data_IF_347817704005
#
_entry.id   IF_347817704005
#
_cell.length_a   1.000
_cell.length_b   1.000
_cell.length_c   1.000
_cell.angle_alpha   90.00
_cell.angle_beta   90.00
_cell.angle_gamma   90.00
#
_symmetry.space_group_name_H-M   'P 1'
#
loop_
_entity.id
_entity.type
_entity.pdbx_description
1 polymer ?
#
# COMPACT_ATOMS: atom_id res chain seq x y z
N UNK A 1 -10.75 40.55 8.01
CA UNK A 1 -10.56 39.73 8.91
C UNK A 1 -11.66 38.71 8.78
N UNK A 2 -11.91 37.73 7.27
CA UNK A 2 -12.92 37.32 6.82
C UNK A 2 -13.44 35.95 7.71
N UNK A 3 -14.07 35.55 8.55
CA UNK A 3 -14.62 34.31 8.84
C UNK A 3 -14.76 33.21 7.74
N UNK A 4 -13.96 32.54 7.41
CA UNK A 4 -14.10 31.14 6.61
C UNK A 4 -15.56 30.87 7.16
N UNK A 5 -16.60 30.60 7.17
CA UNK A 5 -17.82 29.95 8.04
C UNK A 5 -17.90 28.53 7.11
N UNK A 6 -17.15 27.69 7.96
CA UNK A 6 -16.96 26.15 7.96
C UNK A 6 -17.96 25.65 7.64
N UNK A 7 -18.06 24.80 5.93
CA UNK A 7 -19.46 24.54 6.04
C UNK A 7 -19.92 23.66 7.34
N UNK A 8 -21.19 23.60 7.70
CA UNK A 8 -22.11 23.03 8.71
C UNK A 8 -22.14 21.24 8.38
N UNK A 9 -21.55 20.71 7.74
CA UNK A 9 -21.18 19.51 7.82
C UNK A 9 -19.66 19.00 8.06
N UNK A 10 -18.45 19.48 7.42
CA UNK A 10 -17.26 19.26 7.91
C UNK A 10 -17.03 18.33 10.07
N UNK A 11 -17.64 19.09 10.56
CA UNK A 11 -17.56 19.31 11.69
C UNK A 11 -17.93 18.04 12.86
N UNK A 12 -18.87 17.18 11.87
CA UNK A 12 -18.89 15.63 12.36
C UNK A 12 -18.40 15.20 11.74
N UNK A 13 -17.21 15.13 10.59
CA UNK A 13 -16.66 13.65 9.70
C UNK A 13 -15.05 13.73 10.95
N UNK A 14 -14.63 14.33 11.14
CA UNK A 14 -13.47 13.91 12.26
C UNK A 14 -13.35 13.09 13.08
N UNK A 15 -14.50 13.44 14.28
CA UNK A 15 -15.00 12.41 15.19
C UNK A 15 -15.42 11.10 14.83
N UNK A 16 -16.07 10.88 13.22
CA UNK A 16 -16.62 9.51 12.98
C UNK A 16 -15.20 8.63 12.40
N UNK A 17 -14.20 9.50 11.98
CA UNK A 17 -13.22 9.08 11.29
C UNK A 17 -12.11 8.71 12.16
N UNK A 18 -12.02 9.38 13.52
CA UNK A 18 -11.37 9.15 14.87
C UNK A 18 -11.90 7.77 15.26
N UNK A 19 -13.13 7.41 15.27
CA UNK A 19 -14.14 6.25 15.81
C UNK A 19 -13.88 4.95 15.17
N UNK A 20 -13.87 5.36 13.83
CA UNK A 20 -13.97 3.94 12.78
C UNK A 20 -11.93 3.68 12.92
N UNK A 21 -11.11 4.73 12.84
CA UNK A 21 -9.48 4.00 13.62
C UNK A 21 -9.50 3.66 14.66
N UNK A 22 -10.51 4.15 15.65
CA UNK A 22 -10.59 3.41 17.50
C UNK A 22 -10.75 1.88 17.12
N UNK A 23 -11.93 2.02 16.32
CA UNK A 23 -12.52 0.58 15.79
C UNK A 23 -11.93 -0.38 15.06
N UNK A 24 -11.12 0.10 13.92
CA UNK A 24 -9.82 -0.60 13.41
C UNK A 24 -9.02 -1.13 14.33
N UNK A 25 -7.98 -0.34 15.21
CA UNK A 25 -7.07 -0.86 16.31
C UNK A 25 -7.66 -1.91 17.00
N UNK A 26 -8.96 -1.57 17.78
CA UNK A 26 -9.25 -2.60 18.68
C UNK A 26 -9.52 -4.08 18.16
N UNK A 27 -9.86 -3.49 16.72
CA UNK A 27 -10.09 -4.84 16.38
C UNK A 27 -8.91 -5.98 15.34
N UNK A 28 -7.75 -4.70 15.71
CA UNK A 28 -6.73 -5.56 15.55
C UNK A 28 -6.42 -6.32 16.60
N UNK A 29 -6.34 -5.33 18.18
CA UNK A 29 -5.90 -6.72 19.31
C UNK A 29 -6.65 -7.06 19.76
N UNK A 30 -8.23 -7.52 19.79
CA UNK A 30 -9.34 -8.35 19.90
C UNK A 30 -8.68 -9.38 19.02
N UNK A 31 -8.47 -9.37 17.57
CA UNK A 31 -8.20 -10.44 16.80
C UNK A 31 -6.92 -11.50 17.49
N UNK A 32 -6.25 -10.37 18.24
CA UNK A 32 -4.06 -11.02 18.16
C UNK A 32 -4.91 -11.53 19.78
N UNK A 33 -4.96 -10.82 20.49
CA UNK A 33 -5.21 -11.26 22.57
C UNK A 33 -6.63 -12.26 22.87
N UNK A 34 -7.73 -11.79 21.93
CA UNK A 34 -8.74 -12.16 22.65
C UNK A 34 -9.32 -13.52 21.58
N UNK A 35 -9.65 -13.41 20.09
CA UNK A 35 -9.62 -14.15 19.26
C UNK A 35 -8.68 -15.20 19.19
N UNK A 36 -7.99 -15.37 18.87
CA UNK A 36 -6.61 -16.02 18.71
C UNK A 36 -6.63 -17.35 19.91
N UNK A 37 -6.71 -16.69 21.43
CA UNK A 37 -6.95 -17.72 22.40
C UNK A 37 -8.65 -18.61 22.42
N UNK A 38 -9.31 -18.40 21.83
CA UNK A 38 -11.01 -18.38 21.61
C UNK A 38 -11.07 -19.46 20.27
N UNK A 39 -10.39 -18.87 19.34
CA UNK A 39 -10.53 -19.47 18.29
C UNK A 39 -8.81 -20.90 17.98
N UNK A 40 -9.45 -22.03 18.34
CA UNK A 40 -8.53 -23.20 17.83
C UNK A 40 -8.10 -23.38 15.86
N UNK A 41 -9.10 -22.78 15.43
CA UNK A 41 -8.83 -23.41 14.13
C UNK A 41 -7.87 -21.96 13.37
N UNK A 42 -6.58 -21.70 12.92
CA UNK A 42 -5.91 -21.30 12.55
C UNK A 42 -6.46 -20.66 10.92
N UNK A 43 -7.18 -21.33 10.24
CA UNK A 43 -7.67 -20.95 8.69
C UNK A 43 -9.02 -19.90 8.95
N UNK A 44 -9.62 -19.65 10.51
CA UNK A 44 -10.99 -19.30 10.40
C UNK A 44 -10.08 -17.90 10.88
N UNK A 45 -9.00 -18.24 12.11
CA UNK A 45 -8.89 -16.92 12.61
C UNK A 45 -7.74 -15.61 11.17
N UNK A 46 -7.33 -16.81 10.40
CA UNK A 46 -6.86 -16.21 9.06
C UNK A 46 -7.84 -15.49 8.25
N UNK A 47 -9.11 -15.83 8.43
CA UNK A 47 -10.20 -15.47 7.52
C UNK A 47 -10.18 -13.83 8.05
N UNK A 48 -10.60 -14.23 9.44
CA UNK A 48 -11.11 -13.00 10.56
C UNK A 48 -9.68 -11.82 10.58
N UNK A 49 -8.67 -12.21 10.68
CA UNK A 49 -7.53 -11.07 11.07
C UNK A 49 -7.71 -10.77 9.15
N UNK A 50 -7.50 -11.40 7.95
CA UNK A 50 -7.70 -10.63 6.96
C UNK A 50 -9.52 -9.70 6.24
N UNK A 51 -9.91 -10.70 7.02
CA UNK A 51 -11.28 -9.81 6.43
C UNK A 51 -11.13 -8.54 7.46
N UNK A 52 -10.93 -8.21 8.56
CA UNK A 52 -10.68 -7.02 9.45
C UNK A 52 -9.80 -6.07 8.83
N UNK A 53 -8.53 -6.67 8.29
CA UNK A 53 -7.55 -5.44 7.96
C UNK A 53 -8.16 -4.93 6.51
N UNK A 54 -8.55 -5.67 5.74
CA UNK A 54 -9.25 -5.49 4.54
C UNK A 54 -10.14 -4.37 4.32
N UNK A 55 -11.27 -4.75 5.70
CA UNK A 55 -12.29 -3.96 5.23
C UNK A 55 -11.84 -2.59 6.00
N UNK A 56 -10.86 -2.56 7.12
CA UNK A 56 -10.71 -1.32 7.36
C UNK A 56 -9.63 -0.39 6.98
N UNK A 57 -9.05 -1.25 6.28
CA UNK A 57 -7.99 -0.76 5.18
C UNK A 57 -8.96 0.17 4.28
N UNK A 58 -10.02 -0.12 3.55
CA UNK A 58 -10.83 0.02 2.44
C UNK A 58 -11.73 1.46 3.08
N UNK A 59 -12.46 0.60 4.12
CA UNK A 59 -13.39 1.68 4.74
C UNK A 59 -12.20 3.36 4.82
N UNK A 60 -11.25 2.97 5.98
CA UNK A 60 -10.87 4.48 6.32
C UNK A 60 -10.42 4.91 5.20
N UNK A 61 -9.62 4.12 4.11
CA UNK A 61 -9.27 4.82 2.59
C UNK A 61 -10.45 5.68 1.78
N UNK A 62 -11.90 4.61 1.94
CA UNK A 62 -12.92 5.39 0.84
C UNK A 62 -13.62 6.40 1.92
N UNK A 63 -13.94 5.99 2.77
CA UNK A 63 -15.07 6.98 4.03
C UNK A 63 -14.87 8.68 3.71
N UNK A 64 -13.71 9.12 3.67
CA UNK A 64 -13.01 10.52 3.33
C UNK A 64 -13.81 10.85 2.09
N UNK A 65 -14.41 10.16 0.70
CA UNK A 65 -14.22 10.66 -0.64
C UNK A 65 -15.34 9.91 -0.70
N UNK A 66 -16.57 8.97 -0.07
CA UNK A 66 -17.79 8.65 -0.15
C UNK A 66 -18.67 8.36 0.52
N UNK A 67 -19.91 8.68 0.47
CA UNK A 67 -20.75 8.52 1.75
C UNK A 67 -20.76 6.96 2.38
N UNK A 68 -20.73 7.31 4.09
CA UNK A 68 -20.17 6.03 4.79
C UNK A 68 -20.71 4.84 4.10
N UNK A 69 -22.05 4.79 3.65
CA UNK A 69 -22.95 3.03 3.46
C UNK A 69 -22.43 2.69 2.40
N UNK A 70 -21.84 3.73 1.35
CA UNK A 70 -21.03 3.66 -0.13
C UNK A 70 -19.43 2.63 0.55
N UNK A 71 -18.56 3.03 1.23
CA UNK A 71 -17.34 2.76 1.61
C UNK A 71 -18.00 1.43 2.19
N UNK A 72 -18.63 1.08 3.26
CA UNK A 72 -19.11 0.65 3.87
C UNK A 72 -19.21 -0.73 3.18
N UNK A 73 -20.19 -0.66 2.21
CA UNK A 73 -20.68 -2.04 0.98
C UNK A 73 -19.59 -2.17 0.40
N UNK A 74 -18.44 -1.58 -0.15
CA UNK A 74 -17.56 -1.89 -1.30
C UNK A 74 -16.34 -2.25 -0.48
N UNK A 75 -15.93 -1.65 1.16
CA UNK A 75 -14.48 -2.49 2.40
C UNK A 75 -15.81 -3.88 2.45
N UNK A 76 -16.83 -4.66 2.63
CA UNK A 76 -17.06 -5.55 2.92
C UNK A 76 -16.99 -6.50 2.27
N UNK A 77 -17.06 -6.36 0.66
CA UNK A 77 -17.12 -6.99 -0.58
C UNK A 77 -15.76 -7.32 -0.86
N UNK A 78 -14.74 -6.30 -0.82
CA UNK A 78 -13.28 -6.26 -1.21
C UNK A 78 -12.82 -7.41 -0.18
N UNK A 79 -13.01 -7.02 0.86
CA UNK A 79 -12.20 -7.62 2.50
C UNK A 79 -13.03 -9.14 2.37
N UNK A 80 -14.26 -9.41 1.72
CA UNK A 80 -14.49 -10.84 2.16
C UNK A 80 -13.82 -11.77 0.59
N UNK A 81 -13.86 -10.98 -0.18
CA UNK A 81 -12.80 -11.64 -1.48
C UNK A 81 -11.74 -11.73 -1.03
N UNK A 82 -11.15 -10.89 -0.85
CA UNK A 82 -9.69 -11.33 -0.73
C UNK A 82 -9.32 -12.39 0.72
N UNK A 83 -10.43 -12.05 1.49
CA UNK A 83 -9.89 -12.93 3.08
C UNK A 83 -10.47 -14.38 2.51
N UNK A 84 -11.58 -14.46 1.77
CA UNK A 84 -12.01 -15.75 1.56
C UNK A 84 -10.60 -16.49 0.24
N UNK A 85 -10.38 -15.93 -0.37
CA UNK A 85 -9.32 -16.09 -1.70
C UNK A 85 -8.30 -16.49 -0.92
N UNK A 86 -7.26 -16.03 0.22
CA UNK A 86 -6.30 -16.16 1.42
C UNK A 86 -6.37 -17.48 1.67
N UNK A 87 -8.01 -17.76 2.42
CA UNK A 87 -8.49 -19.04 2.86
C UNK A 87 -8.56 -19.92 2.30
N UNK A 88 -9.07 -19.82 0.80
CA UNK A 88 -8.93 -21.28 -0.37
C UNK A 88 -7.49 -21.25 -0.79
N UNK A 89 -6.83 -20.26 -0.92
CA UNK A 89 -5.12 -20.36 -1.07
C UNK A 89 -4.70 -21.47 0.33
N UNK A 90 -5.14 -21.18 1.39
CA UNK A 90 -4.34 -21.47 2.58
C UNK A 90 -4.69 -22.89 2.61
N UNK A 91 -5.34 -23.58 2.32
CA UNK A 91 -5.45 -25.05 1.94
C UNK A 91 -4.56 -25.62 1.10
N UNK A 92 -3.53 -25.23 0.33
CA UNK A 92 -2.33 -25.94 -0.34
C UNK A 92 -1.40 -26.10 0.69
N UNK A 93 -1.74 -25.93 1.84
CA UNK A 93 -0.67 -25.50 2.87
C UNK A 93 -0.96 -26.45 3.79
N UNK A 94 -0.03 -27.43 4.35
CA UNK A 94 -0.74 -27.92 5.83
C UNK A 94 -0.81 -27.04 6.75
N UNK A 95 -0.43 -26.09 7.08
CA UNK A 95 -0.61 -24.91 8.53
C UNK A 95 -0.84 -23.67 7.61
N UNK A 96 -1.50 -22.94 8.26
CA UNK A 96 -1.54 -21.35 8.58
C UNK A 96 0.52 -20.82 8.89
N UNK A 97 0.46 -21.31 9.34
CA UNK A 97 2.06 -21.27 9.64
C UNK A 97 2.89 -21.14 8.75
N UNK A 98 3.10 -21.84 7.99
CA UNK A 98 3.43 -22.48 6.77
C UNK A 98 3.29 -21.32 5.95
N UNK A 99 1.86 -21.47 5.20
CA UNK A 99 1.17 -20.18 4.07
C UNK A 99 2.21 -19.03 4.45
N UNK A 100 2.25 -18.93 5.90
CA UNK A 100 2.32 -17.45 6.49
C UNK A 100 3.89 -17.29 6.65
N UNK A 101 4.89 -18.16 6.82
CA UNK A 101 6.16 -18.39 7.32
C UNK A 101 7.31 -18.27 6.07
N UNK A 102 6.68 -19.12 4.78
CA UNK A 102 7.45 -18.92 3.49
C UNK A 102 7.88 -17.32 2.99
N UNK A 103 8.05 -16.38 3.42
CA UNK A 103 8.01 -14.97 3.37
C UNK A 103 6.61 -14.21 3.07
N UNK A 104 7.09 -12.85 3.16
CA UNK A 104 5.05 -12.52 3.97
C UNK A 104 4.74 -11.81 1.77
N UNK A 105 4.27 -12.82 1.06
CA UNK A 105 4.29 -12.68 -0.23
C UNK A 105 2.63 -12.90 -0.70
N UNK A 106 1.99 -13.94 0.33
CA UNK A 106 0.94 -13.50 0.15
C UNK A 106 -0.03 -12.71 1.00
N UNK A 107 0.73 -12.21 2.08
CA UNK A 107 0.23 -11.04 2.94
C UNK A 107 0.45 -9.69 2.05
N UNK A 108 1.53 -9.78 1.18
CA UNK A 108 1.74 -8.77 0.71
C UNK A 108 0.94 -8.41 -1.22
N UNK A 109 0.85 -10.04 -1.29
CA UNK A 109 -0.17 -9.99 -2.64
C UNK A 109 -1.78 -9.44 -2.30
N UNK A 110 -2.40 -9.92 -0.93
CA UNK A 110 -3.58 -9.36 -0.52
C UNK A 110 -3.70 -8.24 -0.64
N UNK A 111 -2.35 -7.18 0.42
CA UNK A 111 -2.18 -6.25 0.35
C UNK A 111 -2.11 -4.95 -1.02
N UNK A 112 -1.57 -5.58 -2.28
CA UNK A 112 -1.69 -5.32 -3.44
C UNK A 112 -2.73 -5.42 -4.02
N UNK A 113 -4.03 -6.39 -3.94
CA UNK A 113 -4.82 -6.40 -4.35
C UNK A 113 -5.61 -5.38 -3.94
N UNK A 114 -6.05 -5.71 -2.38
CA UNK A 114 -6.74 -4.49 -1.93
C UNK A 114 -6.77 -3.13 -2.52
N UNK A 115 -5.18 -2.45 -2.25
CA UNK A 115 -4.52 -1.27 -3.06
C UNK A 115 -4.88 -1.38 -4.04
N UNK A 116 -5.33 -2.09 -5.12
CA UNK A 116 -5.32 -2.03 -6.96
C UNK A 116 -6.81 -1.90 -7.04
N UNK A 117 -7.60 -2.84 -6.12
CA UNK A 117 -8.95 -2.85 -6.51
C UNK A 117 -9.78 -1.52 -5.54
N UNK A 118 -9.15 -0.73 -5.01
CA UNK A 118 -9.41 0.20 -3.72
C UNK A 118 -10.17 1.71 -4.93
N UNK A 119 -9.63 2.16 -5.64
CA UNK A 119 -9.46 3.23 -6.50
C UNK A 119 -10.83 3.05 -7.43
N UNK A 120 -10.89 1.81 -8.02
CA UNK A 120 -11.95 1.05 -9.18
C UNK A 120 -13.10 1.51 -8.46
N UNK A 121 -13.28 0.92 -7.16
CA UNK A 121 -14.28 0.19 -6.47
C UNK A 121 -14.77 2.14 -5.51
N UNK A 122 -13.98 3.13 -5.38
CA UNK A 122 -13.37 3.98 -5.21
C UNK A 122 -14.35 5.04 -6.31
N UNK A 123 -14.06 5.04 -7.74
CA UNK A 123 -14.69 5.77 -8.83
C UNK A 123 -15.72 5.27 -9.04
N UNK A 124 -15.92 4.27 -8.98
CA UNK A 124 -17.56 3.71 -8.87
C UNK A 124 -18.55 3.69 -7.86
N UNK A 125 -18.00 4.09 -6.73
CA UNK A 125 -19.07 4.58 -5.68
C UNK A 125 -19.47 6.05 -5.97
N UNK A 126 -18.53 6.80 -6.67
CA UNK A 126 -19.18 8.18 -7.19
C UNK A 126 -19.59 8.35 -8.36
N UNK A 127 -20.52 7.45 -8.91
CA UNK A 127 -21.37 6.71 -9.71
C UNK A 127 -20.33 7.22 -11.32
N UNK A 128 -19.32 7.17 -11.20
CA UNK A 128 -18.63 6.98 -12.96
C UNK A 128 -18.20 5.99 -12.99
N UNK A 129 -17.22 5.63 -14.40
CA UNK A 129 -17.34 4.36 -14.81
C UNK A 129 -15.83 4.02 -14.84
N UNK A 130 -15.10 3.22 -13.88
CA UNK A 130 -13.60 3.30 -13.67
C UNK A 130 -12.80 2.98 -14.87
N UNK A 131 -13.44 2.38 -15.78
CA UNK A 131 -12.81 1.45 -17.01
C UNK A 131 -12.69 2.57 -18.25
N UNK A 132 -13.54 4.07 -18.24
CA UNK A 132 -13.63 4.66 -18.86
C UNK A 132 -13.08 6.09 -18.80
N UNK A 133 -12.71 6.24 -17.18
CA UNK A 133 -12.62 7.64 -16.67
C UNK A 133 -11.39 7.64 -15.83
N UNK A 134 -10.09 7.05 -16.74
CA UNK A 134 -8.70 7.45 -16.68
C UNK A 134 -8.26 8.63 -15.83
N UNK A 135 -8.49 9.74 -16.19
CA UNK A 135 -8.35 11.10 -15.62
C UNK A 135 -8.91 11.46 -14.05
N UNK A 136 -10.20 11.08 -13.62
CA UNK A 136 -10.67 10.81 -12.85
C UNK A 136 -9.88 9.48 -11.54
N UNK A 137 -9.85 8.40 -12.08
CA UNK A 137 -9.37 6.34 -11.42
C UNK A 137 -7.83 7.39 -11.13
N UNK A 138 -6.88 8.53 -11.74
CA UNK A 138 -5.57 8.23 -11.91
C UNK A 138 -5.77 9.37 -10.41
N UNK A 139 -6.27 10.64 -10.41
CA UNK A 139 -6.74 11.43 -9.64
C UNK A 139 -7.03 11.08 -8.25
N UNK A 140 -8.16 9.97 -7.82
CA UNK A 140 -8.78 9.37 -7.30
C UNK A 140 -7.69 8.16 -6.77
N UNK A 141 -6.59 7.88 -7.22
CA UNK A 141 -5.86 6.89 -6.80
C UNK A 141 -4.67 7.69 -6.07
N UNK A 142 -4.09 8.78 -6.87
CA UNK A 142 -2.98 9.29 -6.15
C UNK A 142 -3.48 9.94 -5.28
N UNK A 143 -4.80 10.88 -5.13
CA UNK A 143 -5.50 10.97 -4.00
C UNK A 143 -5.34 10.29 -3.03
N UNK A 144 -5.99 8.64 -2.98
CA UNK A 144 -5.33 8.43 -1.86
C UNK A 144 -4.19 7.66 -1.16
N UNK A 145 -3.02 8.22 -1.84
CA UNK A 145 -1.83 7.64 -1.59
C UNK A 145 -1.12 8.40 -1.02
N UNK A 146 -1.30 9.81 -1.13
CA UNK A 146 -1.11 10.74 -0.60
C UNK A 146 -1.66 10.91 1.09
N UNK A 147 -2.83 10.56 0.75
CA UNK A 147 -3.43 10.79 2.31
C UNK A 147 -3.43 9.99 3.30
N UNK A 148 -3.38 8.67 2.55
CA UNK A 148 -2.52 7.70 3.40
C UNK A 148 -1.16 8.10 4.41
N UNK A 149 -0.68 8.31 3.00
CA UNK A 149 0.87 8.07 3.80
C UNK A 149 0.93 9.59 4.49
N UNK A 150 0.39 10.93 4.58
CA UNK A 150 0.43 11.76 5.40
C UNK A 150 -0.39 11.34 6.80
N UNK A 151 -1.32 10.32 6.24
CA UNK A 151 -1.79 10.08 7.78
C UNK A 151 -0.92 8.71 8.46
N UNK A 152 -0.07 8.70 7.61
CA UNK A 152 1.25 7.48 8.72
C UNK A 152 2.25 8.41 8.73
N UNK A 153 2.29 10.00 8.30
CA UNK A 153 3.24 10.24 8.20
C UNK A 153 3.19 10.94 9.94
N UNK A 154 1.99 12.11 10.15
CA UNK A 154 1.30 12.34 11.03
C UNK A 154 1.18 11.21 12.57
N UNK A 155 0.93 10.42 12.11
CA UNK A 155 0.72 8.81 13.28
C UNK A 155 2.14 8.78 13.96
N UNK A 156 3.29 8.85 12.81
CA UNK A 156 4.34 8.66 13.39
C UNK A 156 5.19 9.36 14.26
N UNK A 157 4.78 10.59 13.92
CA UNK A 157 5.04 11.85 14.46
C UNK A 157 4.11 12.22 16.01
N UNK A 158 2.75 11.86 16.34
CA UNK A 158 1.95 11.86 17.02
C UNK A 158 3.07 10.31 18.13
N UNK A 159 3.38 9.43 17.88
CA UNK A 159 4.27 8.63 18.96
C UNK A 159 5.30 9.14 18.91
N UNK A 160 6.01 9.59 18.47
CA UNK A 160 7.55 10.44 18.46
C UNK A 160 6.94 11.40 19.94
N UNK A 161 6.18 12.18 19.99
CA UNK A 161 5.70 12.96 20.81
C UNK A 161 5.05 12.62 21.98
N UNK A 162 4.03 11.70 21.93
CA UNK A 162 4.18 10.72 22.99
C UNK A 162 5.13 10.12 23.76
N UNK A 163 6.34 9.17 23.11
CA UNK A 163 7.35 8.82 23.57
C UNK A 163 8.32 10.22 24.45
N UNK A 164 8.41 11.34 23.47
CA UNK A 164 8.54 12.41 24.62
C UNK A 164 8.35 12.47 25.83
N UNK A 165 6.78 12.55 25.82
CA UNK A 165 5.90 13.07 26.84
C UNK A 165 6.31 12.10 28.14
N UNK A 166 5.65 11.12 27.53
CA UNK A 166 6.14 10.31 28.68
C UNK A 166 7.67 9.72 29.23
N UNK A 167 9.00 10.16 28.53
CA UNK A 167 10.17 10.40 28.63
C UNK A 167 10.12 11.84 30.06
N UNK A 168 9.59 12.73 29.65
CA UNK A 168 9.38 13.74 30.46
C UNK A 168 8.83 13.48 31.56
N UNK A 169 7.48 12.80 31.64
CA UNK A 169 6.53 13.16 32.85
C UNK A 169 7.45 11.66 33.72
N UNK A 170 8.39 10.89 33.43
CA UNK A 170 9.29 9.87 34.10
C UNK A 170 10.34 10.48 34.67
N UNK A 171 10.06 11.84 34.59
CA UNK A 171 11.91 12.40 35.36
C UNK A 171 11.14 12.94 36.53
N UNK A 172 9.71 13.09 36.40
CA UNK A 172 9.08 13.53 37.38
C UNK A 172 8.24 12.70 38.39
N UNK A 173 8.65 11.16 37.91
CA UNK A 173 8.01 10.13 38.79
C UNK A 173 6.89 9.69 38.31
N UNK A 174 5.99 10.28 37.26
CA UNK A 174 4.76 9.70 36.60
C UNK A 174 4.59 8.88 35.85
N UNK A 175 4.61 7.32 35.74
CA UNK A 175 5.16 6.22 34.88
C UNK A 175 3.80 6.34 34.43
N UNK A 176 2.55 6.11 34.82
CA UNK A 176 0.98 5.92 34.77
C UNK A 176 0.99 5.94 33.23
N UNK A 177 0.91 7.46 32.31
CA UNK A 177 0.98 7.00 31.22
C UNK A 177 1.88 6.61 30.70
N UNK A 178 3.14 5.93 30.29
CA UNK A 178 4.18 4.92 29.90
C UNK A 178 3.45 4.26 29.81
N UNK A 179 3.17 3.49 31.43
CA UNK A 179 2.08 1.92 31.74
C UNK A 179 1.45 1.84 30.87
N UNK A 180 0.46 3.01 30.55
CA UNK A 180 -1.07 2.83 29.54
C UNK A 180 -0.41 2.67 27.84
N UNK A 181 0.68 3.39 27.99
CA UNK A 181 0.91 3.36 26.28
C UNK A 181 1.78 2.05 26.18
N UNK A 182 2.12 1.55 27.09
CA UNK A 182 2.64 0.15 26.79
C UNK A 182 1.97 -1.24 26.72
N UNK A 183 0.71 -0.94 27.10
CA UNK A 183 -0.69 -1.81 27.03
C UNK A 183 -1.05 -1.84 25.62
N UNK A 184 -0.99 -2.82 24.94
CA UNK A 184 -1.46 -3.35 23.20
C UNK A 184 -2.92 -2.82 23.02
N UNK A 185 -3.63 -3.02 23.64
CA UNK A 185 -5.27 -2.72 23.22
C UNK A 185 -5.27 -0.70 23.25
N UNK A 186 -4.68 -0.05 24.18
CA UNK A 186 -4.48 1.03 23.90
C UNK A 186 -3.40 1.61 23.02
N UNK A 187 -2.40 1.23 23.09
CA UNK A 187 -1.17 1.59 22.06
C UNK A 187 -2.00 1.40 20.53
N UNK A 188 -2.70 0.64 20.16
CA UNK A 188 -3.56 0.30 18.74
C UNK A 188 -4.61 1.10 18.83
N UNK A 189 -5.57 1.09 19.99
CA UNK A 189 -6.68 1.99 20.24
C UNK A 189 -6.15 3.49 19.23
N UNK A 190 -5.56 4.24 20.09
CA UNK A 190 -4.64 5.43 20.19
C UNK A 190 -4.18 5.30 18.40
N UNK A 191 -3.03 4.64 18.13
CA UNK A 191 -2.57 4.97 16.53
C UNK A 191 -3.67 4.66 15.77
N UNK A 192 -4.89 3.59 15.70
CA UNK A 192 -6.02 3.56 14.87
C UNK A 192 -6.66 5.37 14.80
N UNK A 193 -7.20 5.26 15.92
CA UNK A 193 -8.01 6.81 16.35
C UNK A 193 -6.90 7.90 15.86
N UNK A 194 -5.69 8.31 15.67
CA UNK A 194 -4.86 9.28 15.59
C UNK A 194 -4.71 9.14 14.25
N UNK A 195 -4.82 7.96 13.12
CA UNK A 195 -4.91 7.41 12.09
C UNK A 195 -6.31 8.23 11.09
N UNK A 196 -7.25 7.34 11.67
CA UNK A 196 -8.32 7.70 11.64
C UNK A 196 -8.64 9.58 11.35
N UNK A 197 -8.11 10.31 12.59
CA UNK A 197 -8.44 11.68 12.25
C UNK A 197 -7.51 12.48 11.74
N UNK A 198 -6.27 11.95 11.21
CA UNK A 198 -5.20 12.35 10.49
C UNK A 198 -5.95 12.07 8.89
N UNK A 199 -6.31 11.26 8.71
CA UNK A 199 -7.45 11.00 7.46
C UNK A 199 -8.21 11.82 7.05
N UNK A 200 -8.86 12.35 8.61
CA UNK A 200 -10.14 13.62 7.91
C UNK A 200 -9.69 14.79 7.81
N UNK A 201 -8.38 15.17 9.04
CA UNK A 201 -7.69 16.32 8.58
C UNK A 201 -6.94 16.61 7.46
N UNK A 202 -6.26 15.55 6.89
CA UNK A 202 -5.68 15.40 5.41
C UNK A 202 -6.52 15.34 3.88
N UNK A 203 -7.50 15.33 4.77
CA UNK A 203 -8.47 15.38 3.54
C UNK A 203 -9.36 16.66 3.42
N UNK A 204 -9.57 17.22 4.75
CA UNK A 204 -10.20 18.72 4.45
C UNK A 204 -9.07 19.54 4.05
N UNK A 205 -7.37 19.37 3.81
CA UNK A 205 -6.44 19.83 3.20
C UNK A 205 -6.23 19.38 2.21
N UNK A 206 -7.39 18.68 1.15
CA UNK A 206 -6.86 18.06 -0.24
C UNK A 206 -6.61 18.74 -1.05
N UNK A 207 -6.82 20.27 -1.24
CA UNK A 207 -6.73 21.29 -2.12
C UNK A 207 -5.06 21.93 -1.91
N UNK A 208 -4.79 21.47 -0.57
CA UNK A 208 -3.21 22.13 -0.39
C UNK A 208 -2.45 20.91 -0.51
N UNK A 209 -2.71 19.75 -0.15
CA UNK A 209 -1.98 18.66 -0.32
C UNK A 209 -1.57 17.87 -1.86
N UNK A 210 -1.71 18.75 -3.26
CA UNK A 210 -1.90 18.48 -4.43
C UNK A 210 -0.89 17.17 -4.75
N UNK A 211 -1.75 16.08 -5.17
CA UNK A 211 -0.56 14.98 -5.33
C UNK A 211 0.22 15.24 -6.26
N UNK A 212 0.30 16.46 -7.47
CA UNK A 212 1.46 16.61 -8.07
C UNK A 212 2.53 16.89 -7.14
N UNK A 213 2.44 17.09 -5.80
CA UNK A 213 4.18 17.78 -5.41
C UNK A 213 4.45 15.87 -5.04
N UNK A 214 3.47 15.58 -4.50
CA UNK A 214 4.61 13.54 -5.12
C UNK A 214 4.44 13.51 -6.18
N UNK A 215 4.38 13.13 -7.23
CA UNK A 215 4.47 12.79 -8.57
C UNK A 215 6.05 13.53 -8.84
N UNK A 216 5.55 15.09 -8.55
CA UNK A 216 6.75 15.45 -8.45
C UNK A 216 8.39 14.94 -8.16
N UNK A 217 8.14 14.92 -6.82
CA UNK A 217 9.28 14.19 -6.21
C UNK A 217 9.29 12.57 -6.89
N UNK A 218 8.77 11.97 -7.05
CA UNK A 218 8.70 10.85 -7.82
C UNK A 218 9.42 11.10 -9.39
N UNK A 219 8.97 12.07 -10.07
CA UNK A 219 9.43 12.30 -11.30
C UNK A 219 11.15 12.79 -10.96
N UNK A 220 11.89 13.39 -9.85
CA UNK A 220 12.79 13.68 -9.56
C UNK A 220 13.67 12.05 -9.45
N UNK A 221 13.61 11.22 -9.22
CA UNK A 221 13.93 9.79 -9.10
C UNK A 221 13.93 8.93 -9.81
N UNK A 222 12.77 9.54 -11.14
CA UNK A 222 13.29 8.96 -12.59
C UNK A 222 14.46 8.87 -13.16
N UNK A 223 14.96 9.64 -13.37
CA UNK A 223 16.56 9.52 -13.99
C UNK A 223 17.53 8.86 -13.49
N UNK A 224 17.33 8.81 -11.76
CA UNK A 224 18.51 8.08 -10.98
C UNK A 224 17.87 6.61 -11.10
N UNK A 225 16.84 6.22 -11.25
CA UNK A 225 16.63 4.77 -11.47
C UNK A 225 16.56 4.01 -12.66
N UNK A 226 16.15 5.10 -13.19
CA UNK A 226 16.65 4.98 -14.81
C UNK A 226 18.07 4.73 -15.32
N UNK A 227 19.11 5.43 -14.88
CA UNK A 227 20.32 5.12 -14.65
C UNK A 227 20.92 3.91 -14.38
N UNK A 228 20.51 3.28 -13.27
CA UNK A 228 20.52 2.23 -12.18
C UNK A 228 20.24 0.61 -13.01
N UNK A 229 18.85 1.35 -13.40
CA UNK A 229 18.47 -0.06 -14.57
C UNK A 229 19.15 -0.09 -15.72
N UNK A 230 19.38 0.74 -16.64
CA UNK A 230 20.35 0.71 -17.68
C UNK A 230 21.71 -0.17 -17.63
N UNK A 231 22.55 0.39 -16.37
CA UNK A 231 23.63 -0.28 -15.53
C UNK A 231 23.54 -1.71 -15.44
N UNK A 232 22.06 -1.88 -14.93
CA UNK A 232 22.21 -3.58 -14.32
C UNK A 232 21.91 -4.15 -15.84
N UNK A 233 20.95 -3.64 -16.68
CA UNK A 233 20.71 -4.51 -17.74
C UNK A 233 21.51 -4.44 -18.83
N UNK A 234 23.03 -3.84 -19.05
CA UNK A 234 23.93 -3.67 -19.16
C UNK A 234 25.29 -5.24 -18.55
N UNK A 235 25.19 -5.09 -17.39
CA UNK A 235 26.29 -5.67 -16.72
C UNK A 235 25.67 -6.87 -16.56
N UNK A 236 24.45 -7.12 -16.75
CA UNK A 236 23.54 -8.56 -16.38
C UNK A 236 24.04 -9.41 -17.27
N UNK A 237 24.22 -9.05 -18.53
CA UNK A 237 24.82 -10.12 -19.56
C UNK A 237 26.11 -10.59 -19.17
N UNK A 238 26.96 -9.83 -18.85
CA UNK A 238 28.83 -10.11 -19.06
C UNK A 238 28.63 -10.53 -16.95
N UNK A 239 28.11 -10.56 -16.23
CA UNK A 239 28.57 -10.95 -14.62
C UNK A 239 27.73 -12.03 -14.06
N UNK A 240 26.26 -12.52 -14.88
CA UNK A 240 25.45 -13.57 -14.56
C UNK A 240 24.70 -13.15 -13.94
N UNK A 241 23.66 -14.27 -13.47
CA UNK A 241 22.99 -14.32 -12.20
C UNK A 241 23.61 -14.43 -10.63
N UNK A 242 24.77 -14.44 -10.95
CA UNK A 242 25.39 -15.51 -9.51
C UNK A 242 25.83 -14.66 -8.39
N UNK A 243 26.57 -13.25 -8.65
CA UNK A 243 27.24 -12.22 -8.05
C UNK A 243 25.66 -11.42 -7.36
N UNK A 244 24.97 -11.75 -7.10
CA UNK A 244 24.07 -10.87 -6.04
C UNK A 244 23.69 -11.27 -4.75
N UNK A 245 24.69 -10.51 -4.39
CA UNK A 245 25.20 -10.78 -2.19
C UNK A 245 23.70 -10.70 -2.00
N UNK A 246 23.81 -12.73 -1.53
CA UNK A 246 22.50 -12.70 -0.83
C UNK A 246 20.55 -12.59 -1.07
N UNK A 247 20.67 -11.07 -1.90
CA UNK A 247 19.38 -11.39 -2.12
C UNK A 247 19.10 -12.35 -3.65
N UNK A 248 17.72 -12.93 -3.75
CA UNK A 248 17.05 -12.82 -4.76
C UNK A 248 17.31 -12.44 -6.47
N UNK A 249 17.78 -12.52 -6.94
CA UNK A 249 17.90 -11.76 -8.45
C UNK A 249 16.74 -11.57 -8.90
N UNK A 250 15.85 -12.14 -9.37
CA UNK A 250 14.67 -12.29 -9.76
C UNK A 250 13.77 -11.72 -9.06
N UNK A 251 13.97 -11.37 -7.82
CA UNK A 251 13.14 -10.83 -7.05
C UNK A 251 13.20 -9.07 -6.86
N UNK A 252 14.69 -8.88 -6.87
CA UNK A 252 15.12 -7.42 -7.13
C UNK A 252 14.86 -7.03 -8.68
N UNK A 253 14.52 -7.86 -9.56
CA UNK A 253 14.54 -7.07 -10.82
C UNK A 253 12.85 -7.20 -10.80
N UNK A 254 11.85 -7.86 -10.34
CA UNK A 254 10.82 -7.69 -10.22
C UNK A 254 10.14 -6.45 -9.63
N UNK A 255 10.98 -6.04 -8.48
CA UNK A 255 10.85 -4.98 -7.46
C UNK A 255 10.80 -3.78 -8.07
N UNK A 256 12.34 -3.62 -8.74
CA UNK A 256 12.96 -2.77 -10.02
C UNK A 256 12.19 -2.44 -10.91
N UNK A 257 11.24 -3.70 -11.54
CA UNK A 257 10.51 -3.46 -12.67
C UNK A 257 9.17 -2.44 -12.45
N UNK A 258 8.30 -3.26 -11.44
CA UNK A 258 7.29 -2.38 -10.61
C UNK A 258 7.68 -0.85 -10.07
N UNK A 259 9.03 -0.59 -9.51
CA UNK A 259 9.46 0.59 -9.21
C UNK A 259 9.24 1.41 -10.37
N UNK A 260 9.61 1.41 -11.57
CA UNK A 260 9.58 1.67 -12.91
C UNK A 260 8.43 1.96 -13.90
N UNK A 261 7.76 0.97 -13.38
CA UNK A 261 6.31 1.66 -13.94
C UNK A 261 5.90 2.12 -13.27
N UNK A 262 5.90 2.22 -11.88
CA UNK A 262 5.30 3.51 -10.97
C UNK A 262 5.99 4.70 -11.40
N UNK A 263 6.89 5.02 -11.49
CA UNK A 263 7.82 5.94 -12.06
C UNK A 263 7.77 6.97 -13.41
N UNK A 264 7.38 5.64 -14.53
CA UNK A 264 6.76 5.69 -15.83
C UNK A 264 5.42 6.27 -15.59
N UNK A 265 4.45 5.57 -14.77
CA UNK A 265 3.01 6.46 -14.50
C UNK A 265 3.14 7.71 -14.11
N UNK A 266 3.55 7.88 -13.21
CA UNK A 266 4.08 9.19 -12.31
C UNK A 266 4.40 10.06 -13.27
N UNK A 267 5.46 10.28 -14.19
CA UNK A 267 5.88 10.74 -15.26
C UNK A 267 5.03 11.12 -16.35
N UNK A 268 4.47 10.00 -16.53
CA UNK A 268 3.24 10.34 -17.70
C UNK A 268 1.81 11.12 -17.18
N UNK A 269 1.93 11.75 -16.24
CA UNK A 269 0.52 12.59 -15.69
C UNK A 269 -0.53 12.99 -16.73
N UNK A 270 -1.76 12.90 -16.27
CA UNK A 270 -3.01 13.59 -16.85
C UNK A 270 -2.98 14.88 -17.64
N UNK A 271 -1.58 15.16 -17.27
CA UNK A 271 -1.79 16.52 -18.07
C UNK A 271 -1.18 16.58 -19.35
N UNK A 272 -1.66 16.62 -20.00
CA UNK A 272 -0.82 16.93 -21.50
C UNK A 272 0.16 17.95 -22.03
N UNK A 273 0.19 19.26 -21.19
CA UNK A 273 0.88 20.36 -20.70
C UNK A 273 2.14 19.66 -20.81
N UNK A 274 2.66 19.51 -22.12
CA UNK A 274 4.45 18.71 -22.32
C UNK A 274 5.34 19.57 -21.81
N UNK A 275 4.94 21.02 -21.47
CA UNK A 275 5.49 22.16 -21.33
C UNK A 275 6.37 21.53 -19.97
N UNK A 276 5.95 21.36 -19.35
CA UNK A 276 6.18 21.36 -17.47
C UNK A 276 7.15 20.39 -17.06
N UNK A 277 7.59 19.26 -18.49
CA UNK A 277 8.43 18.01 -18.11
C UNK A 277 9.43 18.85 -18.45
N UNK A 278 10.60 18.64 -18.27
CA UNK A 278 11.85 19.18 -18.38
C UNK A 278 12.52 18.02 -19.34
N UNK A 279 13.29 18.35 -20.11
CA UNK A 279 13.76 17.42 -21.26
C UNK A 279 14.81 16.04 -20.69
N UNK A 280 15.24 16.11 -19.36
CA UNK A 280 15.54 14.99 -19.17
C UNK A 280 14.76 13.92 -18.46
N UNK A 281 13.34 14.74 -17.58
CA UNK A 281 12.61 13.39 -16.80
C UNK A 281 11.72 12.73 -18.20
N UNK A 282 11.45 13.45 -19.51
CA UNK A 282 11.11 12.83 -20.35
C UNK A 282 11.86 11.94 -21.28
N UNK A 283 13.43 12.06 -21.35
CA UNK A 283 14.11 10.65 -21.72
C UNK A 283 14.08 9.94 -20.71
N UNK A 284 13.97 9.72 -20.20
CA UNK A 284 14.51 8.98 -18.58
C UNK A 284 13.28 8.06 -18.85
N UNK A 285 11.93 8.31 -19.13
CA UNK A 285 10.66 8.10 -18.95
C UNK A 285 10.82 7.50 -20.26
N UNK A 286 11.08 7.74 -21.37
CA UNK A 286 11.40 6.51 -22.69
C UNK A 286 12.04 5.62 -22.73
N UNK A 287 13.27 6.17 -22.23
CA UNK A 287 14.39 5.06 -21.91
C UNK A 287 13.98 3.90 -21.18
N UNK A 288 13.60 4.47 -19.64
CA UNK A 288 12.60 3.63 -18.92
C UNK A 288 11.47 2.48 -19.12
N UNK A 289 10.80 2.94 -20.04
CA UNK A 289 10.19 2.22 -20.87
C UNK A 289 10.36 1.11 -21.71
N UNK A 290 11.82 1.34 -22.52
CA UNK A 290 12.53 0.81 -23.06
C UNK A 290 13.30 -0.97 -22.55
N UNK A 291 13.85 0.04 -21.21
CA UNK A 291 14.36 -0.80 -20.64
C UNK A 291 13.48 -1.99 -19.71
N UNK A 292 12.09 -1.45 -19.33
CA UNK A 292 11.37 -2.94 -17.97
C UNK A 292 10.70 -3.96 -19.35
N UNK A 293 10.71 -4.00 -20.57
CA UNK A 293 10.56 -5.43 -21.69
C UNK A 293 12.21 -6.12 -20.97
N UNK A 294 13.09 -5.41 -21.18
CA UNK A 294 14.85 -5.79 -20.66
C UNK A 294 14.50 -6.51 -19.57
N UNK A 295 14.50 -5.98 -18.32
CA UNK A 295 14.29 -6.19 -17.35
C UNK A 295 13.14 -7.54 -16.76
N UNK A 296 12.12 -7.24 -17.25
CA UNK A 296 10.97 -8.37 -17.03
C UNK A 296 11.74 -9.47 -17.88
N UNK A 297 12.47 -9.44 -19.44
CA UNK A 297 12.73 -11.01 -20.05
C UNK A 297 13.91 -11.46 -19.12
N UNK A 298 14.59 -10.45 -18.20
CA UNK A 298 15.82 -11.36 -17.51
C UNK A 298 15.18 -11.60 -16.14
N UNK A 299 14.16 -11.11 -15.30
CA UNK A 299 13.68 -11.63 -14.33
C UNK A 299 12.59 -13.05 -14.69
N UNK A 300 12.43 -13.43 -16.15
CA UNK A 300 11.42 -14.33 -16.42
C UNK A 300 12.58 -15.59 -17.03
N UNK A 301 13.82 -15.27 -17.31
CA UNK A 301 15.32 -15.91 -17.62
C UNK A 301 15.75 -16.68 -16.33
N UNK A 302 15.83 -15.50 -15.56
CA UNK A 302 16.41 -16.38 -14.08
C UNK A 302 15.12 -16.76 -13.25
N UNK A 303 13.87 -16.81 -13.45
CA UNK A 303 12.88 -17.67 -12.90
C UNK A 303 12.84 -18.91 -13.42
N UNK A 304 12.99 -19.29 -15.18
CA UNK A 304 12.94 -20.56 -15.61
C UNK A 304 13.91 -21.16 -15.11
N UNK A 305 15.11 -20.61 -14.93
CA UNK A 305 16.48 -21.37 -14.78
C UNK A 305 16.25 -22.14 -13.09
N UNK A 306 15.36 -21.34 -12.34
CA UNK A 306 15.39 -22.08 -11.03
C UNK A 306 13.85 -23.03 -11.03
N UNK A 307 12.72 -22.75 -11.76
CA UNK A 307 12.24 -24.06 -12.29
C UNK A 307 12.76 -25.23 -12.89
N UNK A 308 13.01 -25.30 -13.64
CA UNK A 308 14.27 -25.89 -14.50
C UNK A 308 14.80 -26.47 -13.86
N UNK A 309 16.22 -26.36 -12.60
CA UNK A 309 16.50 -26.97 -12.20
C UNK A 309 16.16 -27.39 -10.74
N UNK A 310 14.83 -26.67 -10.19
CA UNK A 310 14.48 -27.06 -8.57
C UNK A 310 12.52 -27.04 -8.74
N UNK A 311 12.02 -27.47 -9.84
CA UNK A 311 10.94 -27.71 -9.87
C UNK A 311 10.24 -26.00 -9.86
N UNK A 312 8.66 -26.36 -9.76
CA UNK A 312 7.82 -25.41 -9.20
C UNK A 312 7.72 -25.11 -7.89
N UNK A 313 7.37 -24.08 -7.58
CA UNK A 313 7.11 -24.04 -5.89
C UNK A 313 5.83 -22.82 -5.82
N UNK A 314 5.20 -22.58 -5.23
CA UNK A 314 4.19 -21.30 -5.00
C UNK A 314 4.85 -20.14 -5.12
N UNK A 315 6.40 -19.68 -4.53
CA UNK A 315 6.82 -18.65 -4.73
C UNK A 315 7.02 -18.34 -5.90
N UNK A 316 7.70 -19.22 -6.91
CA UNK A 316 8.37 -19.38 -8.08
C UNK A 316 6.64 -19.03 -9.36
N UNK A 317 6.05 -19.20 -8.70
CA UNK A 317 4.24 -19.60 -9.34
C UNK A 317 4.10 -18.01 -9.19
N UNK A 318 3.48 -17.41 -7.97
CA UNK A 318 3.85 -16.16 -8.14
C UNK A 318 4.62 -15.00 -8.94
N UNK A 319 6.28 -15.50 -8.85
CA UNK A 319 6.96 -15.17 -9.21
C UNK A 319 6.83 -14.99 -11.23
N UNK A 320 6.52 -15.72 -11.33
CA UNK A 320 5.76 -16.04 -13.20
C UNK A 320 4.61 -15.02 -13.23
N UNK A 321 3.67 -15.31 -12.60
CA UNK A 321 2.60 -14.08 -12.53
C UNK A 321 3.13 -12.78 -12.44
N UNK A 322 4.00 -12.39 -11.61
CA UNK A 322 4.69 -11.14 -11.52
C UNK A 322 4.83 -10.65 -12.76
N UNK A 323 5.87 -11.83 -13.16
CA UNK A 323 7.13 -11.26 -14.37
C UNK A 323 5.82 -11.23 -15.76
N UNK A 324 4.98 -12.49 -15.93
CA UNK A 324 3.60 -12.17 -16.83
C UNK A 324 3.39 -10.95 -16.78
N UNK A 325 2.64 -10.21 -15.50
CA UNK A 325 2.09 -8.90 -15.57
C UNK A 325 2.97 -7.99 -16.01
N UNK A 326 4.00 -7.57 -15.92
CA UNK A 326 5.12 -6.61 -16.20
C UNK A 326 5.24 -6.63 -17.97
N UNK A 327 4.99 -7.77 -17.96
CA UNK A 327 5.31 -8.43 -19.62
C UNK A 327 4.83 -7.63 -20.40
N UNK A 328 3.76 -7.72 -19.89
CA UNK A 328 1.77 -7.72 -20.69
C UNK A 328 1.61 -5.93 -19.97
N UNK A 329 2.26 -5.27 -19.71
CA UNK A 329 2.46 -3.63 -19.00
C UNK A 329 3.90 -3.21 -20.07
N UNK A 330 4.70 -3.79 -20.45
CA UNK A 330 5.83 -3.13 -20.97
C UNK A 330 5.60 -3.69 -22.82
N UNK A 331 4.95 -4.63 -23.13
CA UNK A 331 4.36 -4.70 -24.14
C UNK A 331 3.43 -3.27 -25.40
#
# INVERSE_FOLDING_TARGET
MSVTEEPAGRGRFRPVMTLLGILAGLSWWGIDNVLSTVIENDRALLLVSCFAAGFFSVLLGMACVVPLRRAFAAAFVIAAAVASLLVWASFRYDTVGEFLGGRPLHALAAGCFVFLVTPFALVRALDRNPFRDYPTLFEETWSLVVRVVAAAVFTGVFWIVLWLCDRVLSLVGITAFGELLAEDWAAQMITGGVFGLSLAVVDEWRDYLSHELVLRLLRLMLPLVTAVTATLVVLLPVRGFREFGGLSPTGTLIVLAGLGVTLVTAALDEDENHEARGPWVRRAAMVMSLLLPAVAAFAAYGLWLRVAQHGWTPNRLAGALAVGALLAYGA
#
